data_IF_512879723148
#
_entry.id   IF_512879723148
#
_cell.length_a   1.000
_cell.length_b   1.000
_cell.length_c   1.000
_cell.angle_alpha   90.00
_cell.angle_beta   90.00
_cell.angle_gamma   90.00
#
_symmetry.space_group_name_H-M   'P 1'
#
loop_
_entity.id
_entity.type
_entity.pdbx_description
1 polymer ?
#
# COMPACT_ATOMS: atom_id res chain seq x y z
N UNK A 1 19.62 1.00 -1.27
CA UNK A 1 18.31 1.49 -0.66
C UNK A 1 17.40 0.91 -2.12
N UNK A 2 16.54 -0.29 -1.16
CA UNK A 2 15.60 -0.88 -2.43
C UNK A 2 14.23 -0.08 -2.30
N UNK A 3 14.30 1.21 -3.58
CA UNK A 3 13.24 2.31 -4.07
C UNK A 3 12.17 1.51 -4.56
N UNK A 4 11.20 1.58 -4.81
CA UNK A 4 9.88 1.12 -6.12
C UNK A 4 9.12 1.55 -6.05
N UNK A 5 9.06 1.81 -7.30
CA UNK A 5 8.07 2.55 -7.83
C UNK A 5 7.33 1.62 -9.08
N UNK A 6 5.52 1.73 -8.76
CA UNK A 6 4.85 0.47 -8.85
C UNK A 6 3.66 1.08 -9.35
N UNK A 7 2.80 0.59 -10.15
CA UNK A 7 1.39 0.63 -10.66
C UNK A 7 0.69 -0.21 -10.35
N UNK A 8 -0.22 -0.09 -9.69
CA UNK A 8 -1.21 -1.60 -9.97
C UNK A 8 -2.76 -1.50 -9.40
N UNK A 9 -3.80 -2.76 -9.20
CA UNK A 9 -4.91 -2.59 -9.03
C UNK A 9 -4.59 -3.51 -7.48
N UNK A 10 -6.05 -2.42 -6.70
CA UNK A 10 -6.04 -2.83 -5.57
C UNK A 10 -6.67 -4.03 -5.51
N UNK A 11 -6.29 -5.65 -4.82
CA UNK A 11 -7.35 -6.57 -5.05
C UNK A 11 -7.59 -7.35 -3.87
N UNK A 12 -6.92 -6.74 -3.06
CA UNK A 12 -7.91 -7.34 -1.38
C UNK A 12 -8.42 -6.25 -0.56
N UNK A 13 -8.86 -6.69 0.43
CA UNK A 13 -9.56 -5.48 1.57
C UNK A 13 -8.35 -4.85 1.96
N UNK A 14 -8.67 -3.25 2.51
CA UNK A 14 -7.99 -2.67 2.99
C UNK A 14 -7.81 -3.21 4.65
N UNK A 15 -6.69 -3.61 5.14
CA UNK A 15 -5.91 -4.32 6.31
C UNK A 15 -5.96 -2.82 7.27
N UNK A 16 -6.62 -2.42 7.83
CA UNK A 16 -6.28 -1.36 9.21
C UNK A 16 -6.41 -1.42 10.26
N UNK A 17 -5.27 -0.85 11.35
CA UNK A 17 -4.88 -1.31 12.40
C UNK A 17 -4.81 0.27 12.89
N UNK A 18 -5.10 0.09 14.76
CA UNK A 18 -4.12 0.93 15.43
C UNK A 18 -2.79 0.10 15.87
N UNK A 19 -1.90 0.60 16.05
CA UNK A 19 -0.80 -0.21 16.43
C UNK A 19 -0.56 0.23 18.41
N UNK A 20 -0.36 -0.63 19.15
CA UNK A 20 -0.03 -0.18 20.35
C UNK A 20 1.51 0.71 21.02
N UNK A 21 2.22 -0.32 20.37
CA UNK A 21 3.56 -0.29 20.87
C UNK A 21 4.16 0.37 19.19
N UNK A 22 5.31 1.32 19.55
CA UNK A 22 6.32 1.63 18.76
C UNK A 22 6.09 2.89 18.27
N UNK A 23 7.02 3.76 17.33
CA UNK A 23 6.59 4.63 16.79
C UNK A 23 5.40 5.16 16.25
N UNK A 24 5.06 4.25 15.17
CA UNK A 24 3.63 4.27 14.58
C UNK A 24 2.18 4.33 15.05
N UNK A 25 1.42 4.92 14.97
CA UNK A 25 0.28 4.68 15.01
C UNK A 25 -0.96 4.03 15.02
N UNK A 26 -0.83 3.47 13.10
CA UNK A 26 -1.39 2.97 12.73
C UNK A 26 -0.69 2.16 11.51
N UNK A 27 -1.28 1.01 10.81
CA UNK A 27 -0.90 0.73 9.83
C UNK A 27 -2.07 0.19 9.02
N UNK A 28 -1.87 0.44 7.78
CA UNK A 28 -2.86 -0.45 6.71
C UNK A 28 -1.90 -1.61 5.97
N UNK A 29 -2.61 -2.81 5.77
CA UNK A 29 -1.62 -3.72 5.14
C UNK A 29 -3.26 -4.21 3.72
N UNK A 30 -2.62 -4.19 2.13
CA UNK A 30 -3.07 -5.02 1.61
C UNK A 30 -2.26 -5.50 0.38
N UNK A 31 -3.09 -5.77 -0.46
CA UNK A 31 -2.25 -6.45 -2.00
C UNK A 31 -2.67 -5.57 -3.22
N UNK A 32 -1.96 -5.51 -3.98
CA UNK A 32 -1.71 -5.08 -5.55
C UNK A 32 -1.57 -5.91 -6.11
N UNK A 33 -2.37 -6.13 -7.68
CA UNK A 33 -1.78 -6.77 -8.52
C UNK A 33 -1.16 -5.85 -9.47
N UNK A 34 -0.03 -5.77 -9.88
CA UNK A 34 1.12 -5.34 -10.80
C UNK A 34 1.01 -6.17 -12.46
N UNK A 35 1.83 -5.47 -13.11
CA UNK A 35 2.10 -6.45 -14.63
C UNK A 35 2.20 -7.63 -14.68
N UNK A 36 1.87 -8.51 -15.14
CA UNK A 36 1.91 -10.05 -15.72
C UNK A 36 1.36 -10.87 -14.39
N UNK A 37 0.29 -10.19 -13.69
CA UNK A 37 -0.50 -10.63 -12.64
C UNK A 37 0.45 -10.82 -11.03
N UNK A 38 1.54 -10.35 -11.01
CA UNK A 38 2.29 -10.35 -10.05
C UNK A 38 1.41 -9.69 -8.75
N UNK A 39 1.24 -10.33 -7.69
CA UNK A 39 0.55 -9.84 -6.40
C UNK A 39 1.59 -9.28 -5.43
N UNK A 40 1.62 -8.37 -5.14
CA UNK A 40 2.69 -7.81 -4.26
C UNK A 40 2.13 -7.07 -2.91
N UNK A 41 2.29 -7.47 -1.48
CA UNK A 41 1.84 -6.99 0.01
C UNK A 41 2.34 -5.71 0.38
N UNK A 42 1.49 -5.02 -0.21
CA UNK A 42 1.86 -2.96 0.79
C UNK A 42 1.64 -2.78 2.10
N UNK A 43 2.24 -2.44 2.35
CA UNK A 43 2.11 -1.81 3.99
C UNK A 43 2.25 -0.08 4.03
N UNK A 44 1.47 0.50 4.44
CA UNK A 44 1.65 1.89 4.90
C UNK A 44 1.43 2.25 6.17
N UNK A 45 1.86 3.45 6.99
CA UNK A 45 1.90 3.72 8.65
C UNK A 45 1.65 5.18 8.57
N UNK A 46 0.39 5.27 9.54
CA UNK A 46 0.19 7.03 10.06
C UNK A 46 -0.43 7.61 9.63
N UNK A 47 -0.24 8.45 8.22
CA UNK A 47 -1.05 9.22 7.39
C UNK A 47 -1.01 8.54 6.22
N UNK A 48 -0.39 7.54 5.88
CA UNK A 48 -0.36 6.52 4.58
C UNK A 48 -1.46 5.56 5.34
N UNK A 49 -0.98 5.09 5.90
CA UNK A 49 -2.40 4.30 6.36
C UNK A 49 -3.90 5.26 6.60
N UNK A 50 -3.89 6.20 7.05
CA UNK A 50 -5.28 6.69 7.30
C UNK A 50 -5.66 6.97 5.91
N UNK A 51 -5.32 7.85 4.65
CA UNK A 51 -5.36 7.51 3.54
C UNK A 51 -5.91 6.61 3.29
N UNK A 52 -5.19 5.53 2.75
CA UNK A 52 -6.19 4.01 2.81
C UNK A 52 -6.85 3.93 3.10
N UNK A 53 -7.15 3.86 4.48
CA UNK A 53 -8.33 3.14 5.39
C UNK A 53 -9.56 4.64 4.64
N UNK A 54 -9.47 5.59 4.55
CA UNK A 54 -10.41 6.25 4.35
C UNK A 54 -10.63 6.73 2.95
N UNK A 55 -9.65 6.52 2.32
CA UNK A 55 -9.40 6.87 0.54
C UNK A 55 -9.93 5.52 -0.52
N UNK A 56 -9.58 4.48 -0.06
CA UNK A 56 -9.21 3.22 -1.13
C UNK A 56 -9.87 1.91 -0.55
N UNK A 57 -10.04 1.65 -1.60
CA UNK A 57 -10.97 0.45 -1.52
C UNK A 57 -10.64 -0.36 -2.59
N UNK A 58 -11.10 -2.17 -2.74
CA UNK A 58 -10.55 -2.73 -3.17
C UNK A 58 -11.01 -2.35 -4.82
N UNK A 59 -10.07 -3.27 -6.28
CA UNK A 59 -10.37 -2.96 -7.52
C UNK A 59 -9.95 -1.16 -7.53
N UNK A 60 -9.61 -0.20 -6.88
CA UNK A 60 -9.13 1.03 -7.29
C UNK A 60 -7.76 0.46 -7.68
N UNK A 61 -6.93 1.94 -8.79
CA UNK A 61 -6.05 1.54 -9.23
C UNK A 61 -5.11 2.99 -8.57
N UNK A 62 -3.88 2.52 -8.32
CA UNK A 62 -3.28 3.27 -7.77
C UNK A 62 -1.44 3.39 -8.11
N UNK A 63 -0.69 4.07 -7.67
CA UNK A 63 0.99 4.40 -8.38
C UNK A 63 1.39 4.23 -6.88
N UNK A 64 2.66 3.87 -6.24
CA UNK A 64 3.11 4.17 -5.14
C UNK A 64 4.44 4.03 -5.32
N UNK A 65 5.21 4.64 -4.32
CA UNK A 65 6.56 4.75 -3.60
C UNK A 65 6.62 4.25 -2.55
N UNK A 66 8.19 3.47 -2.89
CA UNK A 66 8.00 2.65 -1.61
C UNK A 66 9.36 2.03 -1.18
N UNK A 67 9.54 1.33 0.15
CA UNK A 67 10.97 0.43 0.17
C UNK A 67 10.94 -0.82 -0.07
N UNK A 68 11.50 -1.64 -0.44
CA UNK A 68 10.97 -3.21 -0.73
C UNK A 68 11.91 -3.63 0.33
N UNK A 69 11.15 -4.47 1.40
CA UNK A 69 11.87 -4.54 2.97
C UNK A 69 12.23 -6.37 2.70
N UNK A 70 12.75 -7.47 3.51
CA UNK A 70 13.40 -7.97 3.41
C UNK A 70 12.42 -9.61 3.26
N UNK A 71 11.34 -8.94 3.68
CA UNK A 71 10.13 -10.09 3.67
C UNK A 71 9.59 -9.90 2.12
N UNK A 72 9.98 -9.25 1.16
CA UNK A 72 9.32 -9.04 0.10
C UNK A 72 8.14 -7.72 -0.06
N UNK A 73 8.48 -7.57 0.89
CA UNK A 73 6.94 -6.54 0.92
C UNK A 73 6.88 -4.81 0.57
N UNK A 74 6.31 -3.82 0.66
CA UNK A 74 6.52 -2.63 0.46
C UNK A 74 5.46 -1.93 1.23
N UNK A 75 6.65 -0.83 1.88
CA UNK A 75 6.44 -0.04 2.80
C UNK A 75 6.80 1.35 2.18
N UNK A 76 4.93 1.77 2.16
CA UNK A 76 4.82 2.84 1.05
C UNK A 76 5.23 3.92 1.70
N UNK A 77 5.87 5.15 1.18
CA UNK A 77 5.87 6.48 1.28
C UNK A 77 5.59 7.46 0.93
N UNK A 78 4.80 6.99 -0.70
CA UNK A 78 3.97 8.25 -1.31
C UNK A 78 3.03 7.13 -2.26
N UNK A 79 1.87 7.60 -2.11
CA UNK A 79 0.16 7.00 -2.99
C UNK A 79 -0.59 8.09 -3.51
N UNK A 80 -0.64 7.74 -4.66
CA UNK A 80 -2.04 8.27 -5.19
C UNK A 80 -3.00 7.77 -6.41
N UNK A 81 -3.87 7.86 -5.92
CA UNK A 81 -4.79 7.27 -7.08
C UNK A 81 -5.09 7.28 -8.19
N UNK A 82 -5.25 6.84 -9.31
CA UNK A 82 -6.46 7.20 -10.42
C UNK A 82 -6.75 6.28 -11.26
N UNK A 83 -7.63 6.91 -11.77
CA UNK A 83 -8.97 5.95 -12.73
C UNK A 83 -8.33 6.06 -14.18
N UNK A 84 -8.92 4.97 -14.32
CA UNK A 84 -8.36 4.24 -16.15
C UNK A 84 -9.71 4.97 -16.65
N UNK A 85 -9.48 5.43 -18.00
CA UNK A 85 -10.48 5.39 -18.82
C UNK A 85 -10.61 4.65 -20.05
#
# INVERSE_FOLDING_TARGET
MNICFLMGKIISEINFKFMIQGKNKSIAIFQIEVENKTIITVKGYDEIADYCYNQLQKDNYIIIMGILDYKGEIEITEIEQFTLK
#
